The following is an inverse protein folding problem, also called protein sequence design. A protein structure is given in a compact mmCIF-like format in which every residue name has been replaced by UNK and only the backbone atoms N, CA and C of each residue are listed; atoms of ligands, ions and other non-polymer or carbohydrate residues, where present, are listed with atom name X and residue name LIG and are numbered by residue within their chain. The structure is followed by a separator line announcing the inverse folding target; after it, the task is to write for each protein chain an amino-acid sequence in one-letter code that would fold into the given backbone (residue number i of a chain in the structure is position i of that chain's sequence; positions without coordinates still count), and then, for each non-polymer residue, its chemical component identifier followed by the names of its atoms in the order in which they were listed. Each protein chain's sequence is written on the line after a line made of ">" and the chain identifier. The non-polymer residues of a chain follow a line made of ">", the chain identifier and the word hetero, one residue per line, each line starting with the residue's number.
data_IF_735212137469
#
_entry.id   IF_735212137469
#
_cell.length_a   1.000
_cell.length_b   1.000
_cell.length_c   1.000
_cell.angle_alpha   90.00
_cell.angle_beta   90.00
_cell.angle_gamma   90.00
#
_symmetry.space_group_name_H-M   'P 1'
#
loop_
_entity.id
_entity.type
_entity.pdbx_description
1 polymer ?
#
# COMPACT_ATOMS: atom_id res chain seq x y z
N UNK A 1 -13.40 4.42 -37.31
CA UNK A 1 -12.14 4.91 -36.68
C UNK A 1 -11.78 5.19 -34.85
N UNK A 2 -10.65 4.49 -34.61
CA UNK A 2 -10.94 4.56 -33.39
C UNK A 2 -10.71 6.22 -32.63
N UNK A 3 -11.74 6.22 -31.88
CA UNK A 3 -11.86 8.06 -31.75
C UNK A 3 -10.90 8.24 -30.08
N UNK A 4 -10.33 9.34 -30.41
CA UNK A 4 -9.71 9.89 -29.34
C UNK A 4 -10.00 10.51 -27.59
N UNK A 5 -11.38 9.33 -28.18
CA UNK A 5 -11.71 9.03 -26.72
C UNK A 5 -11.13 7.13 -25.89
N UNK A 6 -10.93 6.61 -27.06
CA UNK A 6 -10.21 5.37 -26.47
C UNK A 6 -8.57 5.69 -26.10
N UNK A 7 -8.13 6.78 -26.53
CA UNK A 7 -6.83 7.18 -25.90
C UNK A 7 -6.54 7.98 -24.93
N UNK A 8 -7.58 8.53 -24.56
CA UNK A 8 -7.53 9.05 -23.40
C UNK A 8 -8.23 8.50 -22.30
N UNK A 9 -9.10 7.31 -22.71
CA UNK A 9 -9.45 5.76 -21.61
C UNK A 9 -8.24 4.83 -21.55
N UNK A 10 -7.12 4.98 -22.61
CA UNK A 10 -5.84 4.34 -22.51
C UNK A 10 -5.25 4.73 -21.49
N UNK A 11 -4.92 6.13 -21.05
CA UNK A 11 -3.86 7.20 -20.88
C UNK A 11 -3.92 7.24 -19.42
N UNK A 12 -5.65 7.11 -18.80
CA UNK A 12 -5.96 7.64 -17.94
C UNK A 12 -5.30 6.87 -16.46
N UNK A 13 -4.74 5.42 -16.70
CA UNK A 13 -4.33 4.96 -15.45
C UNK A 13 -2.75 5.83 -15.43
N UNK A 14 -1.84 6.06 -16.19
CA UNK A 14 -0.79 6.07 -16.38
C UNK A 14 -0.78 7.95 -15.67
N UNK A 15 -1.42 8.50 -16.29
CA UNK A 15 -2.04 10.16 -15.94
C UNK A 15 -2.16 10.37 -14.48
N UNK A 16 -2.98 9.44 -13.81
CA UNK A 16 -3.66 9.35 -12.76
C UNK A 16 -2.27 8.79 -11.72
N UNK A 17 -1.08 7.70 -12.11
CA UNK A 17 -0.08 7.59 -11.32
C UNK A 17 0.51 8.31 -11.35
N UNK A 18 0.52 9.00 -12.08
CA UNK A 18 1.60 10.26 -12.34
C UNK A 18 1.41 11.21 -11.47
N UNK A 19 0.39 11.72 -11.37
CA UNK A 19 -0.03 12.52 -10.37
C UNK A 19 -0.09 12.23 -9.13
N UNK A 20 -0.40 11.00 -8.57
CA UNK A 20 -0.05 10.06 -7.09
C UNK A 20 1.11 10.65 -6.71
N UNK A 21 2.50 10.20 -7.76
CA UNK A 21 3.71 10.05 -7.41
C UNK A 21 4.06 11.31 -7.40
N UNK A 22 3.73 12.87 -8.09
CA UNK A 22 3.70 13.82 -7.79
C UNK A 22 3.49 14.39 -6.26
N UNK A 23 2.06 14.13 -5.73
CA UNK A 23 1.44 14.49 -5.37
C UNK A 23 2.60 14.05 -3.68
N UNK A 24 2.83 12.35 -3.47
CA UNK A 24 3.30 11.89 -3.12
C UNK A 24 5.05 12.62 -2.33
N UNK A 25 5.51 12.53 -3.99
CA UNK A 25 7.08 13.41 -3.52
C UNK A 25 6.74 14.69 -3.20
N UNK A 26 6.14 15.48 -3.13
CA UNK A 26 6.15 16.85 -2.42
C UNK A 26 5.72 17.05 -1.02
N UNK A 27 5.53 15.98 -0.40
CA UNK A 27 5.23 16.26 1.22
C UNK A 27 6.43 15.77 1.83
N UNK A 28 7.26 16.73 2.17
CA UNK A 28 8.16 16.86 2.89
C UNK A 28 7.93 16.89 4.42
N UNK A 29 7.73 15.87 5.14
CA UNK A 29 7.71 16.05 6.43
C UNK A 29 8.64 16.79 7.53
N UNK A 30 7.73 17.06 8.86
CA UNK A 30 8.56 18.39 9.77
C UNK A 30 9.87 17.78 10.14
N UNK A 31 11.29 18.52 9.98
CA UNK A 31 12.04 17.74 10.24
C UNK A 31 12.46 17.41 11.99
N UNK A 32 11.97 16.85 12.58
CA UNK A 32 11.85 16.53 13.99
C UNK A 32 13.16 16.33 14.43
N UNK A 33 14.34 15.44 14.00
CA UNK A 33 15.67 15.90 14.20
C UNK A 33 16.39 16.78 14.24
N UNK A 34 15.87 17.61 13.40
CA UNK A 34 16.97 19.09 13.35
C UNK A 34 15.95 19.90 14.16
N UNK A 35 14.36 19.86 14.99
CA UNK A 35 13.75 20.17 15.83
C UNK A 35 14.55 19.64 17.24
N UNK A 36 14.75 18.80 17.49
CA UNK A 36 15.15 17.95 18.76
C UNK A 36 16.84 18.75 18.84
N UNK A 37 17.45 18.89 17.58
CA UNK A 37 18.73 19.25 18.07
C UNK A 37 18.94 20.78 18.40
N UNK A 38 18.05 21.30 17.95
CA UNK A 38 17.99 22.91 18.56
C UNK A 38 17.82 23.03 19.64
N UNK A 39 16.46 22.14 20.29
CA UNK A 39 15.90 21.82 21.65
C UNK A 39 16.84 21.88 22.63
N UNK A 40 17.98 20.56 22.08
CA UNK A 40 19.07 20.31 23.45
C UNK A 40 20.41 21.54 22.92
N UNK A 41 20.22 21.73 22.26
CA UNK A 41 21.28 23.53 22.52
C UNK A 41 20.39 24.69 23.62
N UNK A 42 19.30 24.89 23.26
CA UNK A 42 18.91 25.53 24.04
C UNK A 42 18.78 25.18 25.56
N UNK A 43 18.53 23.47 25.68
CA UNK A 43 18.80 23.09 27.05
C UNK A 43 20.07 23.83 27.72
N UNK A 44 21.21 22.96 26.94
CA UNK A 44 22.57 23.50 27.12
C UNK A 44 23.08 25.10 27.55
N UNK A 45 22.03 26.07 26.96
CA UNK A 45 22.33 27.35 27.46
C UNK A 45 22.01 27.81 28.60
N UNK A 46 20.41 26.83 28.80
CA UNK A 46 20.09 27.75 30.42
C UNK A 46 20.84 27.73 30.81
N UNK A 47 20.97 28.83 31.97
CA UNK A 47 21.68 28.40 33.52
C UNK A 47 21.45 27.54 34.17
N UNK A 48 22.25 26.57 34.94
CA UNK A 48 22.36 25.41 35.46
C UNK A 48 21.01 25.41 36.92
N UNK A 49 21.45 26.94 37.61
CA UNK A 49 20.67 27.55 38.64
C UNK A 49 19.01 27.20 38.02
N UNK A 50 18.42 27.40 37.06
CA UNK A 50 17.26 27.57 36.68
C UNK A 50 16.54 25.85 36.08
N UNK A 51 16.56 25.14 37.57
CA UNK A 51 16.35 23.93 37.85
C UNK A 51 14.86 23.27 36.71
N UNK A 52 14.07 24.20 37.07
CA UNK A 52 12.81 24.40 36.72
C UNK A 52 12.62 24.33 35.24
N UNK A 53 12.98 25.45 34.64
CA UNK A 53 12.82 25.79 33.38
C UNK A 53 13.86 24.59 32.54
N UNK A 54 14.74 23.72 32.84
CA UNK A 54 15.32 23.00 32.53
C UNK A 54 15.08 21.71 32.41
N UNK A 55 14.04 21.17 33.45
CA UNK A 55 13.27 19.96 33.69
C UNK A 55 12.32 19.73 32.62
N UNK A 56 11.17 21.65 32.61
CA UNK A 56 10.30 21.38 31.95
C UNK A 56 10.45 21.41 29.72
N UNK A 57 11.67 21.86 29.73
CA UNK A 57 12.41 21.65 28.45
C UNK A 57 13.06 20.26 28.01
N UNK A 58 13.54 19.96 29.33
CA UNK A 58 14.21 18.45 29.16
C UNK A 58 12.89 16.86 28.85
N UNK A 59 11.34 17.46 29.55
CA UNK A 59 10.60 16.77 29.38
C UNK A 59 9.65 16.85 27.81
N UNK A 60 9.47 17.85 27.43
CA UNK A 60 8.95 18.18 26.17
C UNK A 60 10.05 17.66 24.82
N UNK A 61 11.75 17.74 25.36
CA UNK A 61 12.51 16.79 24.20
C UNK A 61 12.01 15.62 24.15
N UNK A 62 11.92 15.06 25.53
CA UNK A 62 11.57 13.74 25.82
C UNK A 62 10.08 13.28 25.03
N UNK A 63 9.11 13.80 25.44
CA UNK A 63 8.16 13.53 24.57
C UNK A 63 8.43 13.12 23.16
N UNK A 64 8.63 14.42 22.69
CA UNK A 64 9.22 14.76 20.98
C UNK A 64 9.99 13.41 20.30
N UNK A 65 11.08 12.80 21.10
CA UNK A 65 11.56 11.51 20.90
C UNK A 65 10.13 10.60 20.98
N UNK A 66 10.12 10.11 21.87
CA UNK A 66 8.16 8.88 22.53
C UNK A 66 7.62 9.22 21.11
N UNK A 67 7.69 10.59 20.11
CA UNK A 67 6.44 10.82 18.98
C UNK A 67 7.68 10.28 18.15
N UNK A 68 8.76 10.13 18.07
CA UNK A 68 9.60 10.23 16.32
C UNK A 68 9.59 8.63 16.79
N UNK A 69 9.58 7.82 18.00
CA UNK A 69 10.20 6.90 18.11
C UNK A 69 8.60 5.83 17.37
N UNK A 70 7.21 6.60 17.87
CA UNK A 70 6.23 6.41 17.91
C UNK A 70 5.91 5.98 16.22
N UNK A 71 5.73 7.05 15.70
CA UNK A 71 5.78 7.38 14.50
C UNK A 71 6.83 6.53 13.18
N UNK A 72 8.24 6.10 13.93
CA UNK A 72 9.35 5.65 12.90
C UNK A 72 8.83 4.10 12.90
N UNK A 73 7.80 3.65 14.49
CA UNK A 73 7.77 2.16 14.57
C UNK A 73 6.30 1.86 13.75
N UNK A 74 5.34 2.94 13.72
CA UNK A 74 4.17 2.96 12.54
C UNK A 74 4.66 2.60 10.99
N UNK A 75 5.42 3.83 10.83
CA UNK A 75 6.01 3.83 9.89
C UNK A 75 6.38 2.12 9.33
N UNK A 76 6.92 1.44 10.39
CA UNK A 76 7.99 0.25 10.31
C UNK A 76 6.58 -0.66 10.10
N UNK A 77 6.00 -0.53 11.31
CA UNK A 77 4.63 -1.24 10.74
C UNK A 77 3.57 -1.40 10.04
N UNK A 78 3.52 -0.09 9.23
CA UNK A 78 2.82 -0.16 8.04
C UNK A 78 3.43 -0.23 6.57
N UNK A 79 5.21 -0.80 6.85
CA UNK A 79 6.01 -1.28 5.69
C UNK A 79 5.88 -2.82 6.05
N UNK A 80 5.54 -3.58 7.06
CA UNK A 80 5.83 -4.88 7.36
C UNK A 80 4.70 -5.48 6.93
N UNK A 81 2.83 -4.78 8.00
CA UNK A 81 1.65 -4.63 6.97
C UNK A 81 1.95 -4.60 5.78
N UNK A 82 2.15 -3.14 4.47
CA UNK A 82 2.22 -3.48 3.25
C UNK A 82 3.04 -4.50 2.53
N UNK A 83 4.70 -5.26 3.25
CA UNK A 83 4.88 -6.29 2.37
C UNK A 83 4.10 -8.04 2.71
N UNK A 84 3.72 -7.57 3.94
CA UNK A 84 2.58 -8.79 4.11
C UNK A 84 1.40 -8.64 3.23
N UNK A 85 0.99 -7.59 3.34
CA UNK A 85 -0.25 -7.26 1.73
C UNK A 85 0.89 -7.36 0.38
N UNK A 86 1.96 -7.85 0.69
CA UNK A 86 2.10 -8.67 -0.66
C UNK A 86 1.91 -10.46 -1.23
N UNK A 87 0.54 -10.35 0.33
CA UNK A 87 -0.31 -11.65 0.30
C UNK A 87 -1.27 -11.73 -1.29
N UNK A 88 -1.16 -12.33 -2.05
CA UNK A 88 -1.60 -12.61 -3.08
C UNK A 88 -2.78 -11.66 -3.98
N UNK A 89 -2.52 -10.16 -3.86
CA UNK A 89 -3.24 -9.24 -4.18
C UNK A 89 -3.59 -9.25 -5.67
N UNK A 90 -2.65 -9.49 -6.41
CA UNK A 90 -2.63 -9.92 -7.92
C UNK A 90 -3.24 -10.95 -8.62
N UNK A 91 -3.23 -12.24 -7.84
CA UNK A 91 -3.63 -13.39 -7.88
C UNK A 91 -5.47 -13.15 -7.61
N UNK A 92 -5.83 -12.43 -6.87
CA UNK A 92 -7.33 -12.36 -6.83
C UNK A 92 -7.98 -10.73 -7.77
N UNK A 93 -6.97 -9.88 -8.65
CA UNK A 93 -7.47 -9.28 -9.18
C UNK A 93 -7.05 -9.79 -10.83
N UNK A 94 -6.18 -10.63 -11.08
CA UNK A 94 -6.24 -11.46 -12.11
C UNK A 94 -7.87 -11.97 -12.02
N UNK A 95 -8.18 -12.86 -10.84
CA UNK A 95 -9.32 -13.58 -11.16
C UNK A 95 -10.15 -13.16 -11.47
N UNK A 96 -10.29 -11.79 -10.84
CA UNK A 96 -11.17 -10.69 -10.87
C UNK A 96 -11.38 -10.32 -12.67
N UNK A 97 -10.50 -9.79 -12.92
CA UNK A 97 -10.13 -9.67 -14.75
C UNK A 97 -10.28 -11.29 -15.52
N UNK A 98 -9.91 -12.11 -14.90
CA UNK A 98 -10.43 -13.61 -16.11
C UNK A 98 -12.19 -13.36 -15.95
N UNK A 99 -12.89 -13.50 -14.87
CA UNK A 99 -14.17 -13.65 -14.54
C UNK A 99 -14.67 -12.53 -15.00
N UNK A 100 -14.70 -11.13 -15.07
CA UNK A 100 -15.26 -9.74 -16.05
C UNK A 100 -14.57 -10.44 -17.46
N UNK A 101 -13.91 -10.91 -18.00
CA UNK A 101 -13.71 -11.03 -19.28
C UNK A 101 -14.29 -12.02 -19.84
N UNK A 102 -14.20 -12.98 -19.04
CA UNK A 102 -15.01 -14.44 -19.28
C UNK A 102 -16.45 -13.87 -19.96
N UNK A 103 -17.62 -13.42 -18.63
CA UNK A 103 -18.60 -12.47 -18.92
C UNK A 103 -18.82 -11.54 -20.16
N UNK A 104 -17.70 -10.64 -20.61
CA UNK A 104 -17.89 -10.12 -21.79
C UNK A 104 -17.58 -11.26 -22.49
N UNK A 105 -16.86 -12.02 -22.97
CA UNK A 105 -16.75 -12.64 -23.84
C UNK A 105 -18.03 -13.55 -24.34
N UNK A 106 -18.76 -14.16 -22.75
CA UNK A 106 -19.77 -14.70 -23.13
C UNK A 106 -21.24 -14.25 -24.02
N UNK A 107 -21.17 -12.31 -24.12
CA UNK A 107 -22.05 -11.62 -24.45
C UNK A 107 -21.50 -11.13 -26.22
N UNK A 108 -20.00 -11.63 -26.96
CA UNK A 108 -20.04 -11.95 -27.67
C UNK A 108 -20.28 -12.72 -29.12
N UNK A 109 -20.56 -12.28 -30.45
CA UNK A 109 -21.38 -13.01 -31.19
C UNK A 109 -20.55 -14.08 -31.48
N UNK A 110 -21.58 -15.56 -31.01
CA UNK A 110 -21.26 -17.10 -31.34
C UNK A 110 -20.74 -17.23 -32.54
N UNK A 111 -21.03 -16.65 -33.84
CA UNK A 111 -20.94 -17.44 -35.35
C UNK A 111 -19.45 -17.85 -35.42
N UNK A 112 -18.68 -16.74 -34.95
CA UNK A 112 -17.02 -17.48 -34.88
C UNK A 112 -16.62 -18.60 -34.35
N UNK A 113 -16.59 -19.46 -35.40
CA UNK A 113 -15.62 -20.96 -35.56
C UNK A 113 -14.33 -20.76 -34.38
N UNK A 114 -14.22 -19.90 -33.62
CA UNK A 114 -12.97 -20.23 -32.51
C UNK A 114 -13.81 -19.40 -31.15
N UNK A 115 -15.28 -19.44 -31.08
CA UNK A 115 -15.72 -18.61 -30.24
C UNK A 115 -15.75 -19.71 -29.07
N UNK A 116 -16.33 -21.06 -29.51
CA UNK A 116 -16.01 -22.37 -28.31
C UNK A 116 -14.70 -22.52 -27.67
N UNK A 117 -13.63 -22.54 -28.62
CA UNK A 117 -12.55 -22.59 -28.32
C UNK A 117 -12.05 -21.94 -27.13
N UNK A 118 -12.16 -20.68 -27.83
CA UNK A 118 -11.37 -19.29 -26.95
C UNK A 118 -12.32 -19.22 -25.63
N UNK A 119 -13.92 -19.94 -25.46
CA UNK A 119 -14.67 -19.50 -24.37
C UNK A 119 -13.86 -20.67 -23.07
N UNK A 120 -13.77 -21.92 -23.67
CA UNK A 120 -13.25 -22.88 -22.80
C UNK A 120 -11.84 -23.01 -22.45
N UNK A 121 -11.08 -22.09 -23.27
CA UNK A 121 -9.52 -21.97 -22.24
C UNK A 121 -9.82 -20.45 -21.44
N UNK A 122 -11.23 -19.59 -22.05
CA UNK A 122 -11.37 -18.68 -20.63
C UNK A 122 -11.58 -19.06 -19.20
N UNK A 123 -12.56 -20.33 -19.43
CA UNK A 123 -12.80 -21.50 -18.37
C UNK A 123 -12.07 -21.62 -17.50
N UNK A 124 -10.94 -22.39 -18.10
CA UNK A 124 -9.77 -22.60 -17.51
C UNK A 124 -8.95 -21.87 -17.21
N UNK A 125 -8.89 -20.55 -17.49
CA UNK A 125 -7.73 -19.79 -17.29
C UNK A 125 -8.61 -19.01 -15.73
N UNK A 126 -9.90 -18.53 -15.71
CA UNK A 126 -10.76 -18.39 -14.50
C UNK A 126 -10.78 -19.59 -13.30
N UNK A 127 -10.50 -20.82 -14.05
CA UNK A 127 -10.47 -21.95 -12.69
C UNK A 127 -9.15 -21.76 -12.24
N UNK A 128 -7.63 -21.54 -13.05
CA UNK A 128 -6.32 -21.48 -12.94
C UNK A 128 -6.65 -20.40 -11.75
N UNK A 129 -6.69 -19.15 -12.04
CA UNK A 129 -6.46 -18.16 -10.89
C UNK A 129 -7.61 -17.51 -9.87
N UNK A 130 -8.63 -18.78 -9.93
CA UNK A 130 -9.24 -19.29 -8.91
C UNK A 130 -8.82 -20.22 -7.54
N UNK A 131 -7.53 -21.03 -8.26
CA UNK A 131 -7.03 -21.60 -7.07
C UNK A 131 -5.59 -20.95 -6.74
N UNK A 132 -5.50 -20.25 -7.79
CA UNK A 132 -3.94 -19.49 -7.12
C UNK A 132 -4.53 -18.17 -5.74
N UNK A 133 -5.82 -17.83 -5.96
CA UNK A 133 -6.14 -16.66 -5.28
C UNK A 133 -6.50 -17.46 -3.73
N UNK A 134 -7.06 -18.79 -3.91
CA UNK A 134 -7.68 -19.53 -2.82
C UNK A 134 -6.64 -20.03 -2.10
N UNK A 135 -5.37 -20.02 -2.96
CA UNK A 135 -4.34 -20.69 -2.15
C UNK A 135 -3.46 -19.63 -1.10
N UNK A 136 -3.44 -18.61 -1.86
CA UNK A 136 -3.07 -17.00 -0.85
C UNK A 136 -3.54 -16.46 -0.20
N UNK A 137 -5.03 -16.90 -0.07
CA UNK A 137 -6.08 -16.82 1.35
C UNK A 137 -6.29 -17.61 2.01
N UNK A 138 -5.86 -18.91 2.09
CA UNK A 138 -5.50 -19.88 2.90
C UNK A 138 -4.33 -19.69 3.82
N UNK A 139 -3.00 -19.18 2.77
CA UNK A 139 -1.61 -19.07 3.40
C UNK A 139 -2.06 -18.03 4.59
N UNK A 140 -2.66 -17.01 4.05
CA UNK A 140 -3.08 -15.73 4.66
C UNK A 140 -3.67 -15.77 6.22
N UNK A 141 -4.91 -16.75 6.22
CA UNK A 141 -5.49 -17.62 7.65
C UNK A 141 -4.68 -18.54 8.44
N UNK A 142 -3.53 -19.21 7.44
CA UNK A 142 -2.66 -20.05 8.04
C UNK A 142 -1.68 -18.85 9.08
N UNK A 143 -1.01 -17.91 8.48
CA UNK A 143 -0.06 -17.12 8.84
C UNK A 143 -0.81 -15.95 10.35
N UNK A 144 -1.90 -15.99 10.25
CA UNK A 144 -2.83 -15.49 11.56
C UNK A 144 -2.78 -16.47 12.61
N UNK A 145 -3.22 -17.59 12.45
CA UNK A 145 -3.41 -18.13 13.11
C UNK A 145 -2.47 -19.32 14.03
N UNK A 146 -1.20 -18.69 13.22
CA UNK A 146 0.08 -19.38 13.87
C UNK A 146 0.87 -18.00 15.07
N UNK A 147 -0.09 -16.79 14.75
CA UNK A 147 0.47 -15.41 15.85
C UNK A 147 -0.39 -15.11 16.75
N UNK A 148 -0.84 -16.16 17.50
CA UNK A 148 -1.82 -16.21 18.59
C UNK A 148 -0.83 -16.28 19.77
N UNK A 149 -0.26 -15.76 20.34
CA UNK A 149 0.69 -16.32 21.41
C UNK A 149 -0.44 -16.65 22.95
N UNK A 150 0.12 -17.65 23.60
CA UNK A 150 -0.31 -18.36 24.52
C UNK A 150 0.31 -17.53 25.74
#
# INVERSE_FOLDING_TARGET
>A
MPGIAELALGAAPVAGGALLALAAGNLKGPDFRGMIAKDMDLLERIPVEDVERRARLQASINQRIDDLIATTERSRALREAAMSYGGNWRDIVLFICAVLFTLVWWHVDHDRSNWLVMFVVLIGFCVLTALYAVRGILRAFGSLRRNRPD
#
